data_IF_951509094635
#
_entry.id   IF_951509094635
#
_cell.length_a   1.000
_cell.length_b   1.000
_cell.length_c   1.000
_cell.angle_alpha   90.00
_cell.angle_beta   90.00
_cell.angle_gamma   90.00
#
_symmetry.space_group_name_H-M   'P 1'
#
loop_
_entity.id
_entity.type
_entity.pdbx_description
1 polymer ?
#
# COMPACT_ATOMS: atom_id res chain seq x y z
N UNK A 1 28.15 17.46 2.64
CA UNK A 1 27.97 17.04 3.37
C UNK A 1 28.72 17.11 4.62
N UNK A 2 30.14 16.43 4.63
CA UNK A 2 31.09 16.27 5.16
C UNK A 2 32.03 17.92 5.19
N UNK A 3 32.12 18.10 3.87
CA UNK A 3 33.23 19.31 4.26
C UNK A 3 32.42 20.84 4.81
N UNK A 4 31.12 20.43 5.15
CA UNK A 4 30.07 21.73 5.71
C UNK A 4 29.62 21.36 6.90
N UNK A 5 29.86 19.97 7.67
CA UNK A 5 29.54 19.22 8.67
C UNK A 5 28.26 19.12 8.87
N UNK A 6 27.21 19.35 7.69
CA UNK A 6 25.70 19.17 7.76
C UNK A 6 24.94 17.74 8.22
N UNK A 7 24.58 17.94 9.35
CA UNK A 7 23.96 16.66 10.45
C UNK A 7 22.46 16.36 9.93
N UNK A 8 21.51 17.49 9.04
CA UNK A 8 19.82 17.38 8.98
C UNK A 8 19.76 18.01 7.88
N UNK A 9 18.55 17.44 7.31
CA UNK A 9 17.88 18.22 6.30
C UNK A 9 17.74 19.10 6.32
N UNK A 10 17.22 20.07 7.16
CA UNK A 10 16.84 21.88 6.84
C UNK A 10 18.81 22.51 6.83
N UNK A 11 19.77 21.85 7.63
CA UNK A 11 21.17 22.47 7.14
C UNK A 11 21.42 22.61 5.59
N UNK A 12 21.12 21.21 5.11
CA UNK A 12 21.71 20.59 3.54
C UNK A 12 20.74 21.45 2.70
N UNK A 13 19.69 21.99 2.94
CA UNK A 13 18.76 22.71 2.26
C UNK A 13 19.11 24.21 2.55
N UNK A 14 19.34 24.35 3.58
CA UNK A 14 19.94 25.88 3.64
C UNK A 14 21.44 26.05 2.54
N UNK A 15 22.24 25.51 3.09
CA UNK A 15 23.62 25.08 2.50
C UNK A 15 23.48 25.45 0.78
N UNK A 16 21.99 24.92 -0.04
CA UNK A 16 21.92 24.48 -1.37
C UNK A 16 20.78 25.78 -1.54
N UNK A 17 20.71 26.67 -0.67
CA UNK A 17 19.74 27.89 -0.70
C UNK A 17 18.48 27.40 -1.63
N UNK A 18 17.33 26.31 -1.52
CA UNK A 18 16.67 25.26 -1.58
C UNK A 18 15.88 26.05 -1.22
N UNK A 19 14.52 26.17 -1.75
CA UNK A 19 12.82 26.80 -1.77
C UNK A 19 12.25 26.55 -0.48
N UNK A 20 12.16 25.47 -0.50
CA UNK A 20 11.69 24.62 0.39
C UNK A 20 12.89 24.02 2.51
N UNK A 21 12.98 24.77 2.95
CA UNK A 21 13.71 24.49 4.31
C UNK A 21 13.41 22.77 4.13
N UNK A 22 12.58 22.38 3.87
CA UNK A 22 12.89 20.93 4.87
C UNK A 22 12.41 19.83 3.54
N UNK A 23 13.22 20.28 2.24
CA UNK A 23 13.04 19.46 0.88
C UNK A 23 11.31 19.21 0.58
N UNK A 24 11.91 18.06 -0.21
CA UNK A 24 10.53 17.43 -1.03
C UNK A 24 10.55 15.90 -0.73
N UNK A 25 9.48 15.41 -1.46
CA UNK A 25 9.22 13.73 -1.04
C UNK A 25 10.16 13.23 -1.63
N UNK A 26 10.75 14.14 -3.06
CA UNK A 26 12.03 13.45 -3.68
C UNK A 26 13.21 13.02 -3.24
N UNK A 27 13.51 14.25 -2.51
CA UNK A 27 15.05 14.95 -2.24
C UNK A 27 14.90 13.82 -0.62
N UNK A 28 14.08 14.15 0.34
CA UNK A 28 14.20 13.68 1.65
C UNK A 28 14.76 12.23 1.85
N UNK A 29 14.52 11.32 1.15
CA UNK A 29 14.92 10.16 1.11
C UNK A 29 16.72 9.91 1.05
N UNK A 30 17.14 10.24 -0.53
CA UNK A 30 18.29 10.39 -0.29
C UNK A 30 19.32 11.15 0.52
N UNK A 31 18.54 12.46 0.63
CA UNK A 31 19.79 13.53 1.57
C UNK A 31 19.56 12.36 3.05
N UNK A 32 18.43 11.71 4.00
CA UNK A 32 18.14 11.11 5.19
C UNK A 32 19.10 9.95 5.07
N UNK A 33 19.30 9.27 3.44
CA UNK A 33 20.19 7.99 3.59
C UNK A 33 21.71 8.63 3.87
N UNK A 34 22.11 9.60 3.16
CA UNK A 34 22.92 10.10 3.10
C UNK A 34 23.93 10.49 4.47
N UNK A 35 23.16 11.43 5.08
CA UNK A 35 23.24 11.74 6.46
C UNK A 35 23.83 10.57 7.53
N UNK A 36 22.50 9.65 7.20
CA UNK A 36 23.20 8.60 8.40
C UNK A 36 24.06 7.82 7.81
N UNK A 37 24.62 7.97 6.98
CA UNK A 37 25.71 7.01 6.18
C UNK A 37 27.20 7.96 6.78
N UNK A 38 26.52 9.20 6.88
CA UNK A 38 28.03 10.48 6.90
C UNK A 38 28.27 10.32 8.36
N UNK A 39 26.74 10.60 8.79
CA UNK A 39 26.98 10.98 10.63
C UNK A 39 26.31 10.03 11.34
N UNK A 40 26.57 8.93 11.52
CA UNK A 40 25.50 7.66 11.99
C UNK A 40 25.13 7.81 13.75
N UNK A 41 26.10 8.73 14.19
CA UNK A 41 25.81 9.05 16.10
C UNK A 41 25.20 10.65 15.78
N UNK A 42 25.64 10.98 14.93
CA UNK A 42 25.10 12.57 14.95
C UNK A 42 23.76 12.64 14.04
N UNK A 43 23.37 12.47 13.30
CA UNK A 43 22.37 12.27 12.59
C UNK A 43 21.19 11.53 12.55
N UNK A 44 19.86 12.19 12.98
CA UNK A 44 18.65 11.53 13.17
C UNK A 44 18.04 11.01 12.09
N UNK A 45 17.78 9.68 11.92
CA UNK A 45 16.70 9.22 11.13
C UNK A 45 14.93 10.61 10.99
N UNK A 46 15.00 10.59 9.31
CA UNK A 46 13.91 11.36 9.47
C UNK A 46 12.54 10.43 9.21
N UNK A 47 11.83 10.50 10.55
CA UNK A 47 10.49 9.94 10.17
C UNK A 47 9.86 9.97 8.64
N UNK A 48 9.70 11.23 7.85
CA UNK A 48 8.88 11.61 7.19
C UNK A 48 9.84 10.89 5.33
N UNK A 49 11.26 10.26 5.99
CA UNK A 49 11.79 9.56 4.68
C UNK A 49 11.03 8.15 4.68
N UNK A 50 10.71 7.73 5.74
CA UNK A 50 10.07 6.32 5.65
C UNK A 50 8.74 6.21 4.89
N UNK A 51 8.56 6.94 4.75
CA UNK A 51 7.23 6.70 4.15
C UNK A 51 6.74 7.11 2.90
N UNK A 52 8.28 7.01 1.80
CA UNK A 52 7.90 7.83 0.30
C UNK A 52 7.99 6.39 -0.33
N UNK A 53 7.03 6.48 -1.30
CA UNK A 53 6.56 5.59 -2.18
C UNK A 53 7.57 6.18 -3.54
N UNK A 54 8.42 5.75 -3.85
CA UNK A 54 9.63 6.25 -4.96
C UNK A 54 9.16 5.50 -6.70
N UNK A 55 8.14 4.53 -6.31
CA UNK A 55 7.62 4.07 -7.19
C UNK A 55 5.94 4.03 -7.71
N UNK A 56 5.63 5.30 -7.41
CA UNK A 56 4.05 5.23 -6.98
C UNK A 56 3.39 5.38 -8.41
N UNK A 57 4.72 5.56 -9.62
CA UNK A 57 3.78 5.78 -10.96
C UNK A 57 3.60 4.50 -12.13
N UNK A 58 5.03 4.17 -11.70
CA UNK A 58 5.68 3.11 -12.10
C UNK A 58 6.89 2.41 -11.83
N UNK A 59 7.10 1.15 -12.91
CA UNK A 59 8.26 0.19 -11.60
C UNK A 59 8.86 0.17 -13.33
N UNK A 60 10.44 0.34 -13.14
CA UNK A 60 11.50 0.21 -13.68
C UNK A 60 11.28 -1.58 -14.13
N UNK A 61 11.85 -1.99 -14.89
CA UNK A 61 11.82 -3.28 -15.44
C UNK A 61 12.99 -4.18 -16.19
N UNK A 62 13.22 -4.98 -16.11
CA UNK A 62 14.77 -5.71 -15.99
C UNK A 62 15.43 -5.18 -17.07
N UNK A 63 14.86 -4.78 -18.60
CA UNK A 63 15.10 -4.69 -19.92
C UNK A 63 14.70 -2.68 -19.66
N UNK A 64 14.65 -2.24 -18.85
CA UNK A 64 14.94 -0.74 -18.24
C UNK A 64 13.75 -0.16 -19.08
N UNK A 65 12.64 -1.07 -19.10
CA UNK A 65 11.44 -0.45 -19.52
C UNK A 65 10.43 -0.46 -18.28
N UNK A 66 9.60 -0.24 -18.62
CA UNK A 66 8.74 0.18 -17.15
C UNK A 66 6.77 -0.41 -17.01
N UNK A 67 6.86 -1.05 -16.16
CA UNK A 67 5.31 -1.35 -15.72
C UNK A 67 4.29 -0.40 -15.27
N UNK A 68 3.27 -0.35 -16.04
CA UNK A 68 2.23 0.83 -15.74
C UNK A 68 0.88 -0.43 -14.86
N UNK A 69 0.41 0.48 -14.12
CA UNK A 69 -0.93 -0.31 -13.45
C UNK A 69 -1.67 0.40 -12.91
N UNK A 70 -2.77 0.53 -13.93
CA UNK A 70 -3.91 1.42 -13.43
C UNK A 70 -4.44 1.08 -11.88
N UNK A 71 -5.42 1.78 -11.67
CA UNK A 71 -6.40 1.68 -10.10
C UNK A 71 -7.54 1.02 -10.57
N UNK A 72 -7.43 -0.12 -9.70
CA UNK A 72 -9.06 -1.06 -9.85
C UNK A 72 -9.30 -1.01 -8.38
N UNK A 73 -10.17 -0.20 -7.78
CA UNK A 73 -10.34 -0.01 -6.54
C UNK A 73 -11.25 -1.57 -6.68
N UNK A 74 -11.07 -2.19 -5.14
CA UNK A 74 -11.37 -3.46 -4.88
C UNK A 74 -11.34 -4.92 -6.41
N UNK A 75 -10.78 -4.76 -6.93
CA UNK A 75 -10.40 -5.13 -8.15
C UNK A 75 -11.64 -5.09 -8.92
N UNK A 76 -12.05 -3.90 -9.20
CA UNK A 76 -13.61 -3.61 -10.30
C UNK A 76 -12.84 -3.08 -11.19
N UNK A 77 -13.52 -3.00 -12.26
CA UNK A 77 -13.65 -2.43 -13.59
C UNK A 77 -14.82 -2.12 -13.82
N UNK A 78 -14.12 -1.62 -15.28
CA UNK A 78 -15.95 -1.04 -16.46
C UNK A 78 -15.27 -1.39 -17.94
N UNK A 79 -16.28 -1.82 -18.57
CA UNK A 79 -16.18 -1.94 -20.01
C UNK A 79 -15.46 -0.44 -20.60
N UNK A 80 -15.27 0.66 -20.24
CA UNK A 80 -15.41 1.79 -20.41
C UNK A 80 -13.87 1.73 -20.35
N UNK A 81 -13.12 1.74 -19.35
CA UNK A 81 -11.65 1.44 -18.88
C UNK A 81 -10.90 0.36 -19.09
N UNK A 82 -11.94 -1.07 -19.56
CA UNK A 82 -11.11 -2.02 -20.01
C UNK A 82 -10.55 -1.29 -21.64
N UNK A 83 -11.63 -0.80 -22.73
CA UNK A 83 -11.72 -0.47 -23.89
C UNK A 83 -10.32 0.60 -23.53
N UNK A 84 -10.16 1.61 -22.91
CA UNK A 84 -9.51 2.53 -23.09
C UNK A 84 -8.21 1.88 -22.72
N UNK A 85 -7.75 1.16 -21.62
CA UNK A 85 -6.69 0.15 -21.50
C UNK A 85 -6.04 -0.36 -22.87
N UNK A 86 -7.00 -1.40 -23.67
CA UNK A 86 -6.56 -1.87 -25.02
C UNK A 86 -6.08 -0.50 -25.85
N UNK A 87 -7.09 0.47 -26.18
CA UNK A 87 -6.48 1.29 -26.78
C UNK A 87 -5.19 2.18 -26.59
N UNK A 88 -5.19 2.19 -25.66
CA UNK A 88 -3.30 2.78 -24.81
C UNK A 88 -2.52 1.75 -25.43
N UNK A 89 -2.83 0.65 -24.99
CA UNK A 89 -1.56 -0.71 -25.15
C UNK A 89 -1.62 -0.73 -27.08
N UNK A 90 -2.54 -0.51 -27.93
CA UNK A 90 -2.44 -0.56 -29.01
C UNK A 90 -1.62 0.92 -29.72
N UNK A 91 -1.90 1.66 -29.22
CA UNK A 91 -1.24 2.95 -29.44
C UNK A 91 0.31 3.52 -29.38
N UNK A 92 0.76 2.97 -27.86
CA UNK A 92 2.48 2.75 -27.40
C UNK A 92 2.79 1.68 -27.52
N UNK A 93 1.90 0.58 -28.73
CA UNK A 93 2.69 -0.56 -29.03
C UNK A 93 3.09 -1.36 -27.55
N UNK A 94 2.33 -1.39 -26.74
CA UNK A 94 2.95 -2.04 -25.45
C UNK A 94 2.63 -3.54 -25.78
N UNK A 95 3.79 -4.05 -25.23
CA UNK A 95 4.23 -5.81 -26.06
C UNK A 95 3.39 -6.42 -25.11
N UNK A 96 3.07 -6.55 -23.46
CA UNK A 96 2.42 -6.98 -22.57
C UNK A 96 1.20 -6.68 -21.75
N UNK A 97 0.06 -7.16 -21.80
CA UNK A 97 -1.15 -6.66 -20.72
C UNK A 97 -1.31 -7.41 -20.03
N UNK A 98 -0.99 -8.08 -18.64
CA UNK A 98 -0.87 -9.04 -17.79
C UNK A 98 -2.15 -8.49 -16.79
N UNK A 99 -2.77 -10.29 -16.61
CA UNK A 99 -3.96 -9.88 -15.27
C UNK A 99 -2.85 -10.11 -14.46
N UNK A 100 -2.84 -9.18 -13.24
CA UNK A 100 -1.87 -9.89 -11.81
C UNK A 100 -2.60 -10.15 -10.40
N UNK A 101 -2.06 -11.21 -9.91
CA UNK A 101 -2.67 -11.89 -8.52
C UNK A 101 -3.39 -10.78 -7.76
N UNK A 102 -3.05 -9.32 -7.69
CA UNK A 102 -3.64 -8.48 -7.28
C UNK A 102 -5.22 -8.26 -7.28
N UNK A 103 -5.28 -8.72 -8.72
CA UNK A 103 -6.80 -7.98 -9.28
C UNK A 103 -6.36 -6.44 -9.84
N UNK A 104 -5.03 -5.83 -10.59
CA UNK A 104 -5.27 -5.55 -11.30
C UNK A 104 -4.52 -6.20 -13.18
N UNK A 105 -4.37 -5.13 -13.64
CA UNK A 105 -4.07 -5.06 -15.05
C UNK A 105 -2.92 -4.36 -15.03
N UNK A 106 -1.81 -5.11 -15.62
CA UNK A 106 -0.06 -4.34 -15.90
C UNK A 106 -0.25 -4.36 -17.29
N UNK A 107 -0.18 -3.14 -17.48
CA UNK A 107 0.84 -2.71 -18.69
C UNK A 107 2.35 -2.66 -18.66
N UNK A 108 3.28 -3.88 -19.24
CA UNK A 108 4.27 -4.17 -19.19
C UNK A 108 4.88 -4.03 -20.56
N UNK A 109 6.55 -3.24 -20.64
CA UNK A 109 7.29 -2.85 -21.56
C UNK A 109 6.79 -1.33 -21.89
N UNK A 110 6.41 -0.49 -21.21
CA UNK A 110 5.94 1.00 -21.11
C UNK A 110 7.56 1.51 -21.70
N UNK A 111 7.75 2.37 -22.83
CA UNK A 111 9.27 3.11 -22.73
C UNK A 111 8.93 4.38 -21.80
N UNK A 112 9.96 4.64 -21.29
CA UNK A 112 10.00 5.55 -20.54
C UNK A 112 9.63 6.71 -20.62
N UNK A 113 10.38 7.36 -22.03
CA UNK A 113 9.56 8.75 -22.58
C UNK A 113 7.98 8.90 -23.13
N UNK A 114 7.33 7.90 -22.90
CA UNK A 114 6.03 7.02 -22.89
C UNK A 114 4.88 7.84 -21.99
N UNK A 115 5.59 7.38 -20.58
CA UNK A 115 5.36 7.12 -19.49
C UNK A 115 3.90 8.34 -19.34
N UNK A 116 4.25 9.82 -19.44
CA UNK A 116 3.33 10.90 -19.12
C UNK A 116 2.12 10.82 -20.17
N UNK A 117 2.24 10.61 -21.13
CA UNK A 117 1.28 10.22 -22.26
C UNK A 117 0.37 9.00 -22.13
N UNK A 118 1.15 8.21 -21.56
CA UNK A 118 -0.24 6.79 -21.38
C UNK A 118 -0.96 7.05 -20.19
N UNK A 119 -0.07 8.00 -18.89
CA UNK A 119 -0.99 8.04 -17.96
C UNK A 119 -2.33 9.23 -18.45
N UNK A 120 -1.87 10.06 -19.33
CA UNK A 120 -2.90 10.96 -19.58
C UNK A 120 -3.91 10.35 -20.51
N UNK A 121 -3.60 9.27 -21.28
CA UNK A 121 -4.39 9.00 -21.89
C UNK A 121 -5.51 7.73 -21.41
N UNK A 122 -4.15 7.34 -20.59
CA UNK A 122 -5.33 6.23 -19.81
C UNK A 122 -6.40 6.99 -18.57
N UNK A 123 -6.34 7.99 -17.82
CA UNK A 123 -6.84 9.11 -17.67
C UNK A 123 -7.72 8.29 -15.97
N UNK A 124 -6.47 7.40 -15.63
CA UNK A 124 -6.98 6.81 -14.77
C UNK A 124 -5.72 6.89 -13.17
N UNK A 125 -5.85 6.76 -12.00
CA UNK A 125 -5.00 6.87 -10.96
C UNK A 125 -4.45 6.00 -11.17
N UNK A 126 -3.15 6.12 -10.41
CA UNK A 126 -2.37 4.87 -9.87
C UNK A 126 -2.50 4.09 -9.31
N UNK A 127 -2.33 2.06 -9.35
CA UNK A 127 -2.75 1.56 -8.76
C UNK A 127 -1.52 1.37 -7.33
N UNK A 128 -1.04 2.09 -7.42
CA UNK A 128 0.77 1.79 -6.29
C UNK A 128 0.84 0.49 -6.19
N UNK A 129 1.18 -0.34 -7.59
CA UNK A 129 1.52 -1.54 -7.26
C UNK A 129 2.89 -2.00 -7.03
N UNK A 130 3.74 -0.82 -6.61
CA UNK A 130 4.94 -0.66 -6.20
C UNK A 130 5.32 0.11 -5.18
N UNK A 131 6.36 -0.06 -4.51
CA UNK A 131 7.08 0.43 -3.30
C UNK A 131 6.56 0.07 -2.13
N UNK A 132 6.87 1.55 -1.25
CA UNK A 132 6.01 1.24 0.00
C UNK A 132 4.23 1.97 0.42
N UNK A 133 3.35 1.56 -0.20
CA UNK A 133 2.36 1.79 -0.44
C UNK A 133 1.34 0.70 0.08
N UNK A 134 -0.08 1.38 0.36
CA UNK A 134 -0.76 0.40 0.65
C UNK A 134 -1.48 -0.33 -0.92
N UNK A 135 -1.53 -1.26 -1.27
CA UNK A 135 -2.06 -2.10 -2.70
C UNK A 135 -3.31 -1.73 -2.68
N UNK A 136 -3.94 -2.14 -3.62
CA UNK A 136 -5.30 -2.68 -4.05
C UNK A 136 -5.63 -3.67 -3.38
N UNK A 137 -7.27 -3.67 -2.60
CA UNK A 137 -7.77 -4.42 -2.02
C UNK A 137 -8.48 -5.37 -2.12
N UNK A 138 -7.70 -6.88 -2.57
CA UNK A 138 -8.27 -7.73 -3.17
C UNK A 138 -9.62 -7.93 -2.49
N UNK A 139 -10.53 -8.40 -3.40
CA UNK A 139 -12.23 -9.00 -3.07
C UNK A 139 -12.18 -10.11 -3.29
N UNK A 140 -13.54 -10.76 -3.25
CA UNK A 140 -14.56 -11.89 -3.75
C UNK A 140 -15.39 -11.29 -4.13
N UNK A 141 -15.86 -12.17 -4.85
CA UNK A 141 -17.58 -11.26 -5.46
C UNK A 141 -18.43 -11.03 -4.66
N UNK A 142 -18.11 -11.71 -2.94
CA UNK A 142 -19.13 -11.05 -2.08
C UNK A 142 -20.87 -11.64 -2.07
N UNK A 143 -21.62 -11.27 -1.40
CA UNK A 143 -22.69 -11.44 -1.05
C UNK A 143 -24.10 -11.40 -2.35
N UNK A 144 -23.43 -10.43 -3.56
CA UNK A 144 -24.34 -9.52 -4.91
C UNK A 144 -24.73 -10.98 -5.54
N UNK A 145 -23.13 -11.44 -5.85
CA UNK A 145 -23.05 -12.56 -6.54
C UNK A 145 -22.61 -13.96 -6.40
N UNK A 146 -21.77 -14.19 -4.74
CA UNK A 146 -22.12 -15.95 -4.51
C UNK A 146 -22.69 -15.91 -3.53
N UNK A 147 -23.56 -17.25 -3.43
CA UNK A 147 -24.48 -17.91 -3.39
C UNK A 147 -24.05 -18.46 -1.23
N UNK A 148 -22.78 -18.23 -1.58
CA UNK A 148 -21.89 -18.45 0.31
C UNK A 148 -21.76 -17.19 0.46
N UNK A 149 -21.61 -15.73 0.26
CA UNK A 149 -21.49 -14.34 0.48
C UNK A 149 -22.39 -13.99 1.59
N UNK A 150 -21.81 -13.84 2.49
CA UNK A 150 -22.52 -13.45 3.83
C UNK A 150 -22.81 -11.95 4.03
N UNK A 151 -21.98 -10.97 3.28
CA UNK A 151 -21.38 -9.50 3.61
C UNK A 151 -20.78 -9.27 1.96
N UNK A 152 -21.17 -7.63 1.98
CA UNK A 152 -20.89 -7.70 0.63
C UNK A 152 -19.02 -6.87 0.24
N UNK A 153 -18.58 -7.65 0.33
CA UNK A 153 -16.89 -7.53 0.25
C UNK A 153 -16.40 -7.06 -0.76
N UNK A 154 -16.71 -6.61 -1.98
CA UNK A 154 -16.58 -5.91 -3.16
C UNK A 154 -16.81 -4.29 -2.50
N UNK A 155 -17.60 -3.87 -1.98
CA UNK A 155 -18.23 -2.96 -1.57
C UNK A 155 -17.17 -2.28 -0.53
N UNK A 156 -16.58 -3.27 0.64
CA UNK A 156 -15.87 -3.15 1.29
C UNK A 156 -14.94 -2.91 1.04
N UNK A 157 -13.94 -3.67 0.36
CA UNK A 157 -12.49 -3.47 -0.64
C UNK A 157 -12.49 -1.72 -1.04
N UNK A 158 -13.65 -1.58 -2.33
CA UNK A 158 -13.79 -0.37 -2.63
C UNK A 158 -13.68 0.49 -1.73
N UNK A 159 -14.16 1.03 -0.60
CA UNK A 159 -14.19 1.66 0.84
C UNK A 159 -12.89 2.19 1.53
N UNK A 160 -12.50 0.66 1.95
CA UNK A 160 -11.31 0.74 2.64
C UNK A 160 -9.76 1.24 1.34
N UNK A 161 -9.79 0.72 -0.07
CA UNK A 161 -9.04 1.47 -0.92
C UNK A 161 -9.17 2.74 -0.83
N UNK A 162 -10.42 3.70 -0.55
CA UNK A 162 -10.75 4.57 -1.28
C UNK A 162 -10.08 5.87 0.41
N UNK A 163 -10.59 4.88 1.91
CA UNK A 163 -9.88 5.37 2.69
C UNK A 163 -8.34 5.88 2.94
N UNK A 164 -7.67 4.60 2.08
CA UNK A 164 -6.28 4.38 2.05
C UNK A 164 -5.78 5.25 1.13
N UNK A 165 -6.40 5.72 0.07
CA UNK A 165 -5.38 5.84 -0.85
C UNK A 165 -4.38 6.97 -0.54
N UNK A 166 -3.27 7.14 -1.27
CA UNK A 166 -2.29 7.61 -1.22
C UNK A 166 -1.56 7.55 -0.23
N UNK A 167 -1.87 6.95 1.37
CA UNK A 167 -1.05 7.20 2.41
C UNK A 167 -0.10 6.00 2.25
N UNK A 168 1.43 6.31 2.83
CA UNK A 168 2.38 5.99 2.70
C UNK A 168 2.33 4.87 3.58
N UNK A 169 3.34 3.77 3.82
CA UNK A 169 3.80 2.71 5.05
C UNK A 169 5.00 2.56 4.91
N UNK A 170 5.92 1.99 6.18
CA UNK A 170 7.47 1.42 6.32
C UNK A 170 7.41 0.39 5.56
N UNK A 171 6.56 -0.47 4.76
CA UNK A 171 6.86 -1.49 3.45
C UNK A 171 5.07 -1.36 2.99
N UNK A 172 5.25 -1.97 1.66
CA UNK A 172 3.94 -2.10 1.22
C UNK A 172 2.93 -2.77 2.11
N UNK A 173 1.52 -2.62 1.72
CA UNK A 173 1.04 -3.27 2.93
C UNK A 173 -0.42 -3.41 1.75
N UNK A 174 -1.08 -5.06 2.07
CA UNK A 174 -1.48 -5.72 1.35
C UNK A 174 -3.13 -6.42 2.30
N UNK A 175 -3.76 -6.07 1.88
CA UNK A 175 -5.27 -6.25 2.16
C UNK A 175 -6.12 -7.14 1.44
N UNK A 176 -7.01 -7.87 1.79
CA UNK A 176 -7.98 -8.64 1.31
C UNK A 176 -9.16 -8.72 2.14
N UNK A 177 -10.65 -8.74 0.99
CA UNK A 177 -11.87 -8.71 2.19
C UNK A 177 -12.24 -10.24 1.30
N UNK A 178 -12.50 -10.68 2.02
CA UNK A 178 -13.66 -12.14 1.62
C UNK A 178 -15.08 -12.21 2.02
N UNK A 179 -15.97 -12.33 1.47
CA UNK A 179 -17.43 -11.82 1.55
C UNK A 179 -17.78 -13.29 2.68
N UNK A 180 -17.21 -14.51 3.05
CA UNK A 180 -17.36 -15.40 3.80
C UNK A 180 -16.15 -16.16 4.24
N UNK A 181 -16.46 -17.07 5.39
CA UNK A 181 -15.33 -17.59 6.21
C UNK A 181 -14.75 -18.84 4.78
N UNK A 182 -15.09 -18.77 3.76
CA UNK A 182 -14.13 -19.70 2.77
C UNK A 182 -12.97 -18.82 2.03
N UNK A 183 -12.80 -17.72 2.63
CA UNK A 183 -11.44 -16.99 2.43
C UNK A 183 -11.05 -16.65 1.01
N UNK A 184 -12.04 -16.70 -0.11
CA UNK A 184 -11.63 -16.68 -1.51
C UNK A 184 -10.60 -15.42 -1.97
N UNK A 185 -10.48 -14.29 -0.80
CA UNK A 185 -9.78 -13.47 -1.43
C UNK A 185 -8.63 -13.43 -0.75
N UNK A 186 -8.04 -14.59 -0.12
CA UNK A 186 -6.80 -15.20 0.53
C UNK A 186 -6.62 -14.00 1.94
N UNK A 187 -7.65 -13.51 2.35
CA UNK A 187 -7.70 -12.98 3.54
C UNK A 187 -6.82 -13.03 4.78
N UNK A 188 -6.24 -14.62 5.19
CA UNK A 188 -5.59 -14.91 5.84
C UNK A 188 -4.81 -15.14 5.48
N UNK A 189 -3.93 -14.59 4.90
CA UNK A 189 -2.65 -14.35 4.55
C UNK A 189 -2.05 -12.90 4.25
N UNK A 190 -2.94 -12.17 4.34
CA UNK A 190 -3.09 -10.62 4.16
C UNK A 190 -2.22 -9.82 5.64
N UNK A 191 -1.55 -8.84 5.33
CA UNK A 191 -1.08 -7.68 6.15
C UNK A 191 -2.41 -7.43 7.38
N UNK A 192 -3.56 -6.75 6.45
CA UNK A 192 -4.91 -6.74 7.04
C UNK A 192 -5.84 -7.70 6.24
N UNK A 193 -6.37 -8.77 6.86
CA UNK A 193 -7.54 -9.63 6.28
C UNK A 193 -8.86 -9.66 6.69
N UNK A 194 -9.54 -9.05 6.31
CA UNK A 194 -11.18 -9.40 6.96
C UNK A 194 -11.88 -10.12 6.17
N UNK A 195 -12.47 -10.93 6.97
CA UNK A 195 -13.30 -11.79 6.57
C UNK A 195 -14.92 -11.89 6.91
N UNK A 196 -15.80 -11.72 6.19
CA UNK A 196 -17.44 -11.55 6.72
C UNK A 196 -17.55 -12.96 7.02
N UNK A 197 -18.78 -12.94 8.28
CA UNK A 197 -19.09 -13.73 8.75
C UNK A 197 -20.63 -13.45 8.86
N UNK A 198 -22.01 -14.45 9.35
CA UNK A 198 -23.07 -14.13 9.68
C UNK A 198 -23.72 -12.70 10.79
N UNK A 199 -22.34 -12.27 11.51
CA UNK A 199 -23.00 -11.82 12.35
C UNK A 199 -21.99 -10.58 12.28
N UNK A 200 -21.23 -10.04 11.20
CA UNK A 200 -20.91 -9.41 10.81
C UNK A 200 -19.01 -9.41 10.22
N UNK A 201 -18.01 -9.10 10.59
CA UNK A 201 -16.44 -9.05 10.25
C UNK A 201 -15.77 -9.67 11.26
N UNK A 202 -14.57 -10.38 10.70
CA UNK A 202 -13.71 -10.69 11.83
C UNK A 202 -12.55 -9.95 10.55
N UNK A 203 -11.53 -9.38 11.70
CA UNK A 203 -10.22 -8.83 11.03
C UNK A 203 -8.98 -9.57 11.62
N UNK A 204 -8.07 -10.14 10.83
CA UNK A 204 -6.74 -10.46 11.16
C UNK A 204 -5.94 -9.58 10.75
N UNK A 205 -4.52 -9.40 11.54
CA UNK A 205 -3.45 -8.88 11.22
C UNK A 205 -2.14 -9.69 11.15
N UNK A 206 -1.19 -9.20 10.07
CA UNK A 206 0.39 -9.36 10.36
C UNK A 206 0.82 -10.49 8.97
N UNK A 207 -0.17 -11.18 8.57
CA UNK A 207 -0.28 -12.36 7.34
C UNK A 207 0.51 -11.64 6.29
N UNK A 208 1.17 -12.78 6.03
CA UNK A 208 2.49 -12.61 5.07
C UNK A 208 2.26 -13.68 3.53
N UNK A 209 2.16 -13.19 2.48
CA UNK A 209 1.81 -13.62 0.98
C UNK A 209 3.54 -13.92 0.63
N UNK A 210 4.39 -14.04 1.08
CA UNK A 210 5.74 -13.37 0.40
C UNK A 210 6.79 -14.75 0.62
N UNK A 211 8.11 -14.54 0.44
CA UNK A 211 9.16 -15.79 0.39
C UNK A 211 8.75 -16.61 1.62
N UNK A 212 8.34 -16.28 2.99
CA UNK A 212 7.84 -16.87 3.93
C UNK A 212 6.53 -16.75 4.33
N UNK A 213 5.72 -17.88 3.72
CA UNK A 213 4.40 -17.28 4.17
C UNK A 213 4.12 -17.45 5.23
N UNK A 214 3.30 -16.44 6.30
CA UNK A 214 2.64 -16.50 7.43
C UNK A 214 1.51 -16.20 7.51
N UNK A 215 0.75 -16.80 8.88
CA UNK A 215 -0.98 -17.16 8.68
C UNK A 215 -1.26 -15.46 9.56
N UNK A 216 -2.14 -14.76 9.40
CA UNK A 216 -2.76 -13.48 9.75
C UNK A 216 -3.00 -13.78 10.97
N UNK A 217 -2.80 -13.29 12.26
CA UNK A 217 -3.23 -13.44 13.58
C UNK A 217 -4.96 -12.76 13.51
N UNK A 218 -6.07 -13.29 14.19
CA UNK A 218 -7.17 -12.65 14.92
C UNK A 218 -6.81 -11.74 15.44
N UNK A 219 -7.57 -10.55 15.44
CA UNK A 219 -7.63 -8.90 15.93
C UNK A 219 -8.59 -8.66 16.80
N UNK A 220 -9.77 -8.61 15.90
CA UNK A 220 -10.98 -8.06 16.57
C UNK A 220 -11.94 -8.61 15.54
N UNK A 221 -13.39 -8.89 16.22
CA UNK A 221 -14.69 -9.28 15.61
C UNK A 221 -15.46 -7.67 15.56
N UNK A 222 -16.33 -7.11 14.40
CA UNK A 222 -17.28 -6.54 14.61
C UNK A 222 -18.63 -6.63 14.26
N UNK A 223 -19.23 -5.99 14.06
CA UNK A 223 -20.76 -5.54 13.58
C UNK A 223 -21.14 -4.90 12.56
N UNK A 224 -20.37 -4.15 12.36
CA UNK A 224 -20.62 -3.02 11.16
C UNK A 224 -19.42 -2.51 10.28
N UNK A 225 -19.87 -1.81 9.17
CA UNK A 225 -18.94 -2.02 7.59
C UNK A 225 -17.72 -0.62 8.17
N UNK A 226 -18.72 0.23 9.46
CA UNK A 226 -17.67 1.50 9.92
C UNK A 226 -16.83 0.88 11.05
N UNK A 227 -17.08 -0.10 11.98
CA UNK A 227 -15.65 -0.41 13.01
C UNK A 227 -14.39 -1.43 11.80
N UNK A 228 -15.33 -1.66 11.41
CA UNK A 228 -14.21 -2.49 10.19
C UNK A 228 -13.06 -1.62 9.45
N UNK A 229 -13.41 -0.51 8.79
CA UNK A 229 -12.85 0.97 8.80
C UNK A 229 -11.99 1.85 9.72
N UNK A 230 -12.54 1.75 10.91
CA UNK A 230 -12.32 2.66 12.03
C UNK A 230 -10.63 1.55 12.80
N UNK A 231 -11.29 0.32 12.93
CA UNK A 231 -9.90 -0.82 13.39
C UNK A 231 -8.98 -0.66 12.49
N UNK A 232 -9.25 -1.25 11.48
CA UNK A 232 -8.40 -1.09 9.68
C UNK A 232 -7.84 0.23 9.86
N UNK A 233 -8.08 1.78 9.92
CA UNK A 233 -7.01 1.96 10.09
C UNK A 233 -6.54 2.68 11.20
N UNK A 234 -6.82 2.30 12.45
CA UNK A 234 -5.95 2.85 13.79
C UNK A 234 -5.26 1.28 14.03
N UNK A 235 -5.38 0.29 13.64
CA UNK A 235 -4.11 -0.80 13.21
C UNK A 235 -3.07 -0.43 12.50
N UNK A 236 -3.52 0.37 11.18
CA UNK A 236 -2.40 0.90 10.17
C UNK A 236 -1.75 2.43 10.79
N UNK A 237 -2.56 3.55 11.33
CA UNK A 237 -2.09 4.05 11.86
C UNK A 237 -0.81 3.68 13.28
N UNK A 238 -0.99 2.95 13.76
CA UNK A 238 -0.24 2.26 14.76
C UNK A 238 1.07 1.74 14.14
N UNK A 239 0.90 0.55 13.02
CA UNK A 239 1.89 0.25 12.02
C UNK A 239 3.14 1.71 11.78
N UNK A 240 2.43 2.37 11.47
CA UNK A 240 3.44 3.73 10.42
C UNK A 240 3.50 4.24 11.29
N UNK A 241 3.18 4.62 12.60
CA UNK A 241 4.26 5.53 13.85
C UNK A 241 5.20 4.61 14.62
N UNK A 242 5.32 3.18 14.84
CA UNK A 242 5.77 2.29 15.42
C UNK A 242 6.96 1.70 14.74
N UNK A 243 6.48 1.16 13.64
CA UNK A 243 7.03 0.45 12.70
C UNK A 243 8.19 0.67 12.18
N UNK A 244 9.51 0.03 11.85
CA UNK A 244 10.75 0.79 11.26
C UNK A 244 10.60 0.57 10.02
N UNK A 245 11.65 1.33 9.14
CA UNK A 245 11.68 1.28 7.72
C UNK A 245 12.08 -0.08 7.52
N UNK A 246 10.90 -0.36 6.49
CA UNK A 246 11.23 -1.61 5.45
C UNK A 246 10.66 -2.72 6.26
N UNK A 247 10.28 -2.72 7.49
CA UNK A 247 9.74 -3.69 8.49
C UNK A 247 8.02 -3.76 7.66
N UNK A 248 8.06 -4.65 7.59
CA UNK A 248 6.47 -5.38 7.22
C UNK A 248 5.29 -6.14 8.72
N UNK A 249 4.67 -5.56 8.46
CA UNK A 249 3.56 -5.69 9.61
C UNK A 249 3.62 -7.07 10.21
N UNK A 250 3.62 -8.03 9.71
CA UNK A 250 4.00 -9.78 10.49
C UNK A 250 5.42 -9.31 11.25
N UNK A 251 6.55 -8.45 10.80
CA UNK A 251 7.53 -8.69 12.18
C UNK A 251 7.47 -7.98 13.04
N UNK A 252 6.25 -6.52 12.54
CA UNK A 252 5.79 -5.45 13.54
C UNK A 252 4.74 -6.03 14.34
N UNK A 253 4.07 -7.13 14.24
CA UNK A 253 3.51 -7.74 15.25
C UNK A 253 4.49 -8.76 15.91
N UNK A 254 5.18 -9.48 15.34
CA UNK A 254 6.15 -10.82 15.94
C UNK A 254 7.06 -9.90 17.53
N UNK A 255 7.14 -8.62 16.98
CA UNK A 255 8.29 -7.85 17.74
C UNK A 255 7.54 -7.17 18.69
N UNK A 256 6.25 -6.61 18.82
CA UNK A 256 5.51 -5.74 20.04
C UNK A 256 4.43 -6.89 20.55
N UNK A 257 3.72 -8.11 19.76
CA UNK A 257 3.04 -8.91 19.92
C UNK A 257 1.50 -8.29 19.73
N UNK A 258 0.25 -9.43 19.83
CA UNK A 258 -0.97 -9.10 19.39
C UNK A 258 -1.55 -8.38 20.41
N UNK A 259 -1.06 -8.50 21.98
CA UNK A 259 -1.98 -8.16 23.09
C UNK A 259 -1.33 -6.74 23.19
N UNK A 260 -0.01 -6.25 22.94
CA UNK A 260 -0.21 -4.93 22.84
C UNK A 260 -0.67 -4.47 21.78
N UNK A 261 -0.76 -4.59 20.89
CA UNK A 261 -1.73 -4.19 19.60
C UNK A 261 -2.97 -3.81 20.09
N UNK A 262 -3.85 -4.61 20.65
CA UNK A 262 -5.34 -4.91 20.69
C UNK A 262 -5.33 -4.15 22.32
N UNK A 263 -4.22 -4.12 22.87
CA UNK A 263 -4.51 -2.87 24.01
C UNK A 263 -4.27 -1.41 23.52
N UNK A 264 -3.51 -1.10 22.80
CA UNK A 264 -3.35 0.50 22.20
C UNK A 264 -4.81 0.59 21.24
N UNK A 265 -4.67 -0.73 20.19
CA UNK A 265 -5.89 0.17 19.34
C UNK A 265 -7.53 -0.16 19.55
N UNK A 266 -7.80 -0.89 20.76
CA UNK A 266 -9.23 -1.23 21.32
C UNK A 266 -9.60 -0.69 22.42
N UNK A 267 -8.43 -0.45 23.14
CA UNK A 267 -8.96 -0.24 24.76
C UNK A 267 -8.56 1.50 24.88
N UNK A 268 -7.73 2.08 23.93
CA UNK A 268 -7.27 3.35 24.06
C UNK A 268 -8.47 4.05 23.24
N UNK A 269 -9.59 4.87 23.76
CA UNK A 269 -10.11 5.42 23.54
C UNK A 269 -9.89 6.92 22.61
N UNK A 270 -8.24 7.45 22.77
CA UNK A 270 -7.52 8.42 22.45
C UNK A 270 -6.84 7.58 21.23
N UNK A 271 -7.03 6.78 20.68
CA UNK A 271 -6.59 6.52 19.05
C UNK A 271 -7.37 5.68 18.22
#
# INVERSE_FOLDING_TARGET
IRDAYLTSIPEVMKALEWRTPNGCATCRPALNYYLISTWPKEAKDDPQSRFINERAHANIQKDGTYSVVPQMKGGVTNAAELRRIADVADKYAIPMVKMTGGQRIDLLGVKKEDLVNVWKDLGMNSGHAYGKSIRTVKTCVGQEFCRFGTQNSTQMGIELETMLANMWSPHKVKLAVSGCPRNCAESGIKDVGIIAVDSGWELYVGGNGGIKTEVAEFFVKVSSSEEVKEYTGAFLQLYREEAFYLERTVHYLHRVGMEYIQNKVLKDPAQ
#
